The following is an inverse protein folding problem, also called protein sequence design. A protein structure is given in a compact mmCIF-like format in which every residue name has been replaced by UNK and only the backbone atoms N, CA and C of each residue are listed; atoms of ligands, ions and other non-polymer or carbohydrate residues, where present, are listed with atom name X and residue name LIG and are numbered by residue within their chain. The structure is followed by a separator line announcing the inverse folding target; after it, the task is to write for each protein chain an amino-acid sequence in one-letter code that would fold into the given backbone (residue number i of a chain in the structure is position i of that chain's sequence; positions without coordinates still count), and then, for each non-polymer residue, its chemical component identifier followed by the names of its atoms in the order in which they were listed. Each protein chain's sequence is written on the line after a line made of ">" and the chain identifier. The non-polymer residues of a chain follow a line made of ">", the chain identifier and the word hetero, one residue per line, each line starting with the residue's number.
data_IF_122318331010
#
_entry.id   IF_122318331010
#
_cell.length_a   1.000
_cell.length_b   1.000
_cell.length_c   1.000
_cell.angle_alpha   90.00
_cell.angle_beta   90.00
_cell.angle_gamma   90.00
#
_symmetry.space_group_name_H-M   'P 1'
#
loop_
_entity.id
_entity.type
_entity.pdbx_description
1 polymer ?
#
# COMPACT_ATOMS: atom_id res chain seq x y z
N UNK A 1 -22.58 -13.28 -5.21
CA UNK A 1 -22.10 -11.41 -3.95
C UNK A 1 -21.00 -11.93 -3.15
N UNK A 2 -21.53 -12.54 -2.39
CA UNK A 2 -19.98 -13.51 -0.90
C UNK A 2 -19.10 -14.09 -1.64
N UNK A 3 -18.53 -14.96 -2.58
CA UNK A 3 -18.19 -15.40 -3.36
C UNK A 3 -17.29 -14.25 -4.05
N UNK A 4 -17.77 -13.23 -4.38
CA UNK A 4 -17.14 -12.17 -5.42
C UNK A 4 -16.21 -11.10 -4.03
N UNK A 5 -16.88 -10.90 -3.08
CA UNK A 5 -15.95 -9.96 -2.06
C UNK A 5 -14.59 -11.09 -1.19
N UNK A 6 -15.39 -12.12 -1.32
CA UNK A 6 -14.03 -12.97 -1.36
C UNK A 6 -12.85 -13.20 -1.83
N UNK A 7 -12.97 -13.22 -3.13
CA UNK A 7 -12.29 -12.94 -4.25
C UNK A 7 -11.33 -11.82 -4.31
N UNK A 8 -12.25 -10.18 -3.92
CA UNK A 8 -11.42 -9.07 -3.44
C UNK A 8 -10.88 -8.88 -2.43
N UNK A 9 -11.06 -9.85 -1.26
CA UNK A 9 -10.12 -10.15 -0.21
C UNK A 9 -9.19 -10.46 -0.33
N UNK A 10 -9.31 -12.12 -1.15
CA UNK A 10 -8.04 -12.61 -1.87
C UNK A 10 -6.82 -12.19 -2.45
N UNK A 11 -7.59 -10.69 -3.37
CA UNK A 11 -6.82 -10.11 -4.31
C UNK A 11 -6.13 -8.78 -3.51
N UNK A 12 -6.56 -8.21 -2.09
CA UNK A 12 -5.98 -7.60 -1.24
C UNK A 12 -5.22 -8.16 -0.53
N UNK A 13 -5.03 -9.18 -0.07
CA UNK A 13 -3.71 -9.78 0.79
C UNK A 13 -2.58 -10.13 -0.60
N UNK A 14 -2.87 -10.47 -1.79
CA UNK A 14 -2.19 -10.30 -2.78
C UNK A 14 -1.61 -9.22 -3.36
N UNK A 15 -1.96 -8.19 -3.05
CA UNK A 15 -1.27 -6.79 -3.65
C UNK A 15 -1.30 -6.33 -2.24
N UNK A 16 -1.47 -6.70 -0.66
CA UNK A 16 -0.26 -5.45 0.11
C UNK A 16 0.75 -6.80 0.32
N UNK A 17 0.65 -8.04 0.03
CA UNK A 17 2.19 -8.22 -0.02
C UNK A 17 3.21 -8.38 -0.97
N UNK A 18 2.67 -7.99 -2.43
CA UNK A 18 3.28 -7.29 -3.27
C UNK A 18 3.66 -6.08 -2.82
N UNK A 19 2.46 -5.27 -2.34
CA UNK A 19 3.49 -3.72 -1.84
C UNK A 19 4.12 -3.79 -0.70
N UNK A 20 4.45 -4.86 0.38
CA UNK A 20 5.50 -4.74 1.35
C UNK A 20 6.68 -5.14 0.44
N UNK A 21 6.54 -5.99 -0.46
CA UNK A 21 7.91 -6.83 -1.40
C UNK A 21 8.25 -5.12 -2.08
N UNK A 22 7.56 -4.52 -2.51
CA UNK A 22 8.11 -3.32 -3.11
C UNK A 22 9.19 -2.37 -2.32
N UNK A 23 8.34 -1.86 -1.22
CA UNK A 23 9.19 -1.26 -0.01
C UNK A 23 10.11 -1.71 0.10
N UNK A 24 10.61 -3.09 0.54
CA UNK A 24 11.77 -3.47 0.78
C UNK A 24 12.56 -3.49 -0.29
N UNK A 25 12.48 -3.50 -1.45
CA UNK A 25 13.00 -3.16 -3.38
C UNK A 25 13.15 -2.16 -3.03
N UNK A 26 12.52 -0.68 -2.90
CA UNK A 26 12.84 0.25 -2.86
C UNK A 26 13.86 0.60 -1.84
N UNK A 27 13.79 0.39 -0.84
CA UNK A 27 15.11 0.71 0.20
C UNK A 27 15.99 -0.31 -0.18
N UNK A 28 16.17 -1.22 -0.55
CA UNK A 28 17.57 -1.53 -1.48
C UNK A 28 17.94 -0.91 -2.55
N UNK A 29 17.12 -0.54 -3.41
CA UNK A 29 17.25 0.26 -4.07
C UNK A 29 18.02 1.53 -4.32
N UNK A 30 17.27 2.35 -3.20
CA UNK A 30 18.04 3.47 -2.62
C UNK A 30 19.50 3.10 -2.36
N UNK A 31 19.72 2.44 -1.07
CA UNK A 31 20.52 2.07 -0.28
C UNK A 31 21.96 1.61 -1.13
N UNK A 32 21.55 0.73 -2.35
CA UNK A 32 22.79 0.53 -3.66
C UNK A 32 23.15 1.70 -4.73
N UNK A 33 22.20 2.70 -4.68
CA UNK A 33 22.10 4.09 -5.27
C UNK A 33 23.24 5.02 -4.21
N UNK A 34 23.19 5.26 -3.08
CA UNK A 34 23.65 5.55 -2.33
C UNK A 34 25.57 5.40 -2.35
N UNK A 35 25.56 3.93 -2.67
CA UNK A 35 27.14 3.20 -2.41
C UNK A 35 27.48 3.69 -3.71
N UNK A 36 26.27 4.19 -4.79
CA UNK A 36 27.24 4.07 -6.22
C UNK A 36 26.93 2.58 -7.17
N UNK A 37 26.54 1.90 -6.27
CA UNK A 37 25.93 0.63 -7.15
C UNK A 37 24.68 0.39 -8.07
N UNK A 38 24.03 1.39 -7.84
CA UNK A 38 22.54 1.37 -8.74
C UNK A 38 22.37 2.61 -9.63
N UNK A 39 21.78 2.66 -10.28
CA UNK A 39 21.76 4.24 -11.25
C UNK A 39 20.52 4.91 -10.88
N UNK A 40 20.03 6.00 -11.13
CA UNK A 40 19.03 6.73 -11.31
C UNK A 40 17.55 5.99 -11.69
N UNK A 41 17.72 4.98 -12.77
CA UNK A 41 16.48 4.70 -13.23
C UNK A 41 16.45 3.27 -12.66
N UNK A 42 17.28 2.45 -12.01
CA UNK A 42 16.94 1.20 -10.90
C UNK A 42 16.50 1.65 -10.06
N UNK A 43 15.88 3.06 -9.10
CA UNK A 43 15.64 3.76 -8.10
C UNK A 43 14.01 3.98 -8.59
N UNK A 44 14.14 5.19 -9.90
CA UNK A 44 12.68 5.37 -10.37
C UNK A 44 12.07 4.20 -10.89
N UNK A 45 12.48 3.42 -11.41
CA UNK A 45 11.75 1.39 -12.03
C UNK A 45 11.32 0.89 -10.38
N UNK A 46 12.16 1.44 -9.28
CA UNK A 46 11.50 0.57 -8.13
C UNK A 46 10.10 1.46 -7.64
N UNK A 47 10.55 2.70 -7.53
CA UNK A 47 9.40 3.87 -7.36
C UNK A 47 8.25 3.34 -7.56
N UNK A 48 8.25 3.43 -9.57
CA UNK A 48 7.22 2.89 -9.93
C UNK A 48 6.37 2.15 -10.01
N UNK A 49 6.99 0.65 -9.46
CA UNK A 49 6.57 -0.31 -9.21
C UNK A 49 5.58 -0.53 -7.79
N UNK A 50 6.49 0.20 -6.94
CA UNK A 50 5.59 0.58 -5.70
C UNK A 50 4.14 1.39 -5.82
N UNK A 51 4.63 2.49 -6.27
CA UNK A 51 3.52 3.49 -6.86
C UNK A 51 2.62 2.56 -7.50
N UNK A 52 2.78 1.98 -8.22
CA UNK A 52 1.16 0.78 -9.00
C UNK A 52 1.48 -0.03 -7.46
N UNK A 53 1.86 -0.67 -7.10
CA UNK A 53 1.43 -1.60 -5.74
C UNK A 53 0.76 -0.79 -4.70
N UNK A 54 0.75 0.49 -4.56
CA UNK A 54 0.06 1.45 -3.84
C UNK A 54 -1.37 1.48 -4.10
N UNK A 55 -1.37 1.52 -5.17
CA UNK A 55 -2.25 2.08 -5.91
C UNK A 55 -3.31 0.88 -6.63
N UNK A 56 -3.04 -0.48 -6.39
CA UNK A 56 -4.08 -1.38 -6.69
C UNK A 56 -4.50 -1.92 -5.20
N UNK A 57 -4.04 -1.58 -4.17
CA UNK A 57 -4.11 -1.98 -3.04
C UNK A 57 -5.52 -0.63 -2.64
N UNK A 58 -5.46 0.40 -3.21
CA UNK A 58 -6.14 1.91 -3.37
C UNK A 58 -7.65 1.26 -4.05
N UNK A 59 -7.88 0.59 -5.30
CA UNK A 59 -8.81 0.12 -6.16
C UNK A 59 -9.36 -0.79 -4.92
N UNK A 60 -8.93 -1.91 -4.85
CA UNK A 60 -9.45 -3.10 -3.77
C UNK A 60 -10.11 -2.93 -2.86
N UNK A 61 -9.57 -1.68 -1.53
CA UNK A 61 -10.13 -0.76 -0.51
C UNK A 61 -11.39 -0.08 -1.02
N UNK A 62 -11.41 0.01 -2.65
CA UNK A 62 -12.69 1.19 -2.63
C UNK A 62 -13.80 0.50 -2.99
N UNK A 63 -13.75 -0.74 -3.59
CA UNK A 63 -14.66 -1.30 -4.31
C UNK A 63 -14.94 -2.55 -3.09
N UNK A 64 -14.15 -2.86 -1.52
CA UNK A 64 -14.53 -3.35 -0.69
C UNK A 64 -15.67 -2.53 -0.28
N UNK A 65 -14.99 -1.23 0.19
CA UNK A 65 -15.48 -0.07 0.69
C UNK A 65 -16.98 0.15 0.60
N UNK A 66 -17.18 0.46 -1.03
CA UNK A 66 -18.95 0.23 -1.89
C UNK A 66 -19.34 -1.22 -0.92
N UNK A 67 -19.08 -1.96 -0.70
CA UNK A 67 -19.70 -3.37 0.04
C UNK A 67 -20.15 -3.21 1.05
N UNK A 68 -21.67 -3.17 1.11
CA UNK A 68 -22.94 -2.68 2.41
C UNK A 68 -23.34 -3.74 3.33
N UNK A 69 -22.99 -5.11 3.01
CA UNK A 69 -23.05 -6.18 3.75
C UNK A 69 -22.32 -7.22 4.15
N UNK A 70 -21.46 -6.92 4.94
CA UNK A 70 -19.73 -7.41 5.38
C UNK A 70 -20.70 -8.07 6.82
N UNK A 71 -21.87 -8.11 6.85
CA UNK A 71 -22.39 -9.47 7.84
C UNK A 71 -22.64 -10.46 7.27
N UNK A 72 -22.61 -10.24 5.90
CA UNK A 72 -22.92 -12.15 5.15
C UNK A 72 -21.75 -12.72 5.04
N UNK A 73 -20.63 -11.98 5.35
CA UNK A 73 -19.28 -12.36 5.69
C UNK A 73 -19.04 -13.91 6.47
N UNK A 74 -18.57 -14.69 6.08
CA UNK A 74 -18.24 -15.96 6.95
C UNK A 74 -17.19 -15.26 8.14
N UNK A 75 -16.85 -16.02 9.29
CA UNK A 75 -16.05 -15.52 10.23
C UNK A 75 -14.74 -15.54 9.87
N UNK A 76 -14.08 -16.24 8.97
CA UNK A 76 -12.66 -16.22 8.81
C UNK A 76 -12.56 -15.16 7.74
N UNK A 77 -13.36 -14.92 6.64
CA UNK A 77 -12.95 -14.21 5.86
C UNK A 77 -13.37 -12.75 6.29
N UNK A 78 -14.30 -12.22 7.75
CA UNK A 78 -14.50 -10.94 8.47
C UNK A 78 -13.37 -10.98 9.20
N UNK A 79 -12.25 -11.64 9.63
CA UNK A 79 -11.15 -11.74 10.81
C UNK A 79 -9.85 -11.33 9.10
N UNK A 80 -10.22 -12.08 8.76
CA UNK A 80 -8.84 -11.79 7.44
C UNK A 80 -9.23 -10.20 6.88
N UNK A 81 -10.65 -9.93 6.61
CA UNK A 81 -10.59 -8.25 6.15
C UNK A 81 -9.90 -7.19 7.25
N UNK A 82 -10.72 -7.76 8.21
CA UNK A 82 -10.26 -6.91 9.67
C UNK A 82 -8.50 -6.79 9.93
N UNK A 83 -7.91 -7.93 9.80
CA UNK A 83 -6.36 -7.98 9.80
C UNK A 83 -5.67 -7.32 8.69
N UNK A 84 -6.07 -7.53 7.62
CA UNK A 84 -5.65 -6.40 6.50
C UNK A 84 -5.69 -5.14 6.54
N UNK A 85 -7.22 -4.38 6.63
CA UNK A 85 -7.24 -3.39 7.04
C UNK A 85 -6.14 -2.80 8.29
N UNK A 86 -6.35 -3.69 9.12
CA UNK A 86 -5.35 -2.88 9.95
C UNK A 86 -4.35 -2.90 9.83
N UNK A 87 -3.18 -4.12 9.08
CA UNK A 87 -2.19 -3.67 8.54
C UNK A 87 -1.65 -2.72 7.54
N UNK A 88 -3.10 -2.59 6.95
CA UNK A 88 -2.67 -1.34 5.79
C UNK A 88 -2.43 -0.13 6.86
N UNK A 89 -3.63 -0.07 7.37
CA UNK A 89 -3.64 1.29 8.05
C UNK A 89 -2.15 1.77 8.80
N UNK A 90 -2.38 0.87 9.90
CA UNK A 90 -0.97 0.95 10.64
C UNK A 90 0.02 0.71 10.02
N UNK A 91 0.57 -0.33 8.98
CA UNK A 91 1.65 -0.78 8.75
C UNK A 91 2.10 -0.54 7.21
N UNK A 92 1.45 -0.57 6.34
CA UNK A 92 1.62 -0.81 5.13
C UNK A 92 1.66 1.00 4.56
N UNK A 93 1.06 1.44 5.31
CA UNK A 93 0.87 3.47 4.64
C UNK A 93 1.81 3.74 5.99
N UNK A 94 2.32 3.77 6.85
CA UNK A 94 3.85 4.01 7.75
C UNK A 94 5.16 3.53 7.38
N UNK A 95 5.29 2.30 6.84
CA UNK A 95 6.35 1.82 5.83
C UNK A 95 6.96 2.88 4.60
N UNK A 96 6.05 2.86 4.22
CA UNK A 96 5.86 3.38 2.72
C UNK A 96 6.21 5.08 2.82
N UNK A 97 5.86 5.61 4.22
CA UNK A 97 5.69 6.81 4.22
C UNK A 97 7.13 7.41 4.95
N UNK A 98 7.59 6.65 5.75
CA UNK A 98 9.45 6.24 6.04
C UNK A 98 9.82 6.35 4.68
N UNK A 99 9.98 5.41 4.18
CA UNK A 99 10.38 5.57 2.42
C UNK A 99 10.70 6.81 1.58
N UNK A 100 9.68 7.56 1.75
CA UNK A 100 9.49 9.03 1.01
C UNK A 100 10.31 10.23 1.92
N UNK A 101 10.16 9.95 2.78
CA UNK A 101 10.67 10.68 3.85
C UNK A 101 12.16 10.49 4.10
N UNK A 102 12.56 9.11 3.52
CA UNK A 102 14.48 8.47 3.72
C UNK A 102 14.69 9.60 1.95
N UNK A 103 13.45 9.30 0.94
CA UNK A 103 13.99 9.68 -0.23
C UNK A 103 14.34 11.35 -0.44
N UNK A 104 13.27 11.88 0.52
CA UNK A 104 13.23 13.54 0.46
C UNK A 104 14.72 14.21 1.39
N UNK A 105 14.64 13.93 2.51
CA UNK A 105 15.98 14.04 3.02
C UNK A 105 17.69 13.65 2.41
N UNK A 106 17.50 13.19 1.47
CA UNK A 106 18.88 12.67 0.62
C UNK A 106 18.91 13.46 -0.84
N UNK A 107 19.49 14.64 -0.53
CA UNK A 107 19.36 16.33 -1.14
C UNK A 107 20.10 15.64 -2.47
N UNK A 108 20.77 14.42 -2.84
CA UNK A 108 21.38 13.72 -4.18
C UNK A 108 20.51 13.23 -4.47
N UNK A 109 19.29 12.58 -4.20
CA UNK A 109 18.50 12.12 -5.21
C UNK A 109 17.69 12.69 -5.94
N UNK A 110 18.11 12.92 -7.05
CA UNK A 110 17.61 13.36 -8.19
C UNK A 110 16.66 12.46 -8.75
N UNK A 111 15.88 12.19 -8.10
CA UNK A 111 14.51 11.48 -8.69
C UNK A 111 13.15 12.26 -8.40
N UNK A 112 12.96 12.71 -9.99
CA UNK A 112 11.83 13.28 -10.02
C UNK A 112 10.64 12.52 -9.51
N UNK A 113 10.87 12.61 -8.43
CA UNK A 113 9.07 12.24 -7.51
C UNK A 113 8.02 13.39 -7.57
N UNK A 114 7.42 12.93 -9.34
CA UNK A 114 6.29 13.60 -9.67
C UNK A 114 5.62 13.71 -8.77
N UNK A 115 5.40 14.59 -8.02
CA UNK A 115 4.27 15.23 -7.06
C UNK A 115 4.14 14.17 -6.19
N UNK A 116 5.45 14.59 -5.01
CA UNK A 116 5.39 14.01 -3.28
C UNK A 116 3.98 14.34 -2.93
N UNK A 117 3.67 15.66 -2.72
CA UNK A 117 2.44 15.97 -2.44
C UNK A 117 1.21 14.90 -2.97
N UNK A 118 1.14 14.77 -4.49
CA UNK A 118 -0.20 13.69 -5.19
C UNK A 118 -0.05 11.99 -4.27
N UNK A 119 0.90 12.26 -3.83
CA UNK A 119 1.99 10.64 -2.65
C UNK A 119 1.65 10.18 -1.46
N UNK A 120 1.63 11.72 -0.91
CA UNK A 120 1.20 11.77 0.62
C UNK A 120 -0.03 12.30 0.61
N UNK A 121 -0.46 12.49 -0.46
CA UNK A 121 -2.60 12.44 -0.05
C UNK A 121 -2.72 11.39 -0.63
N UNK A 122 -2.30 10.38 -1.85
CA UNK A 122 -2.81 9.01 -1.79
C UNK A 122 -2.47 7.92 -1.17
N UNK A 123 -1.37 8.12 0.51
CA UNK A 123 -1.72 7.25 1.09
C UNK A 123 -2.19 7.60 2.70
N UNK A 124 -2.94 8.64 2.64
CA UNK A 124 -3.66 9.56 3.41
C UNK A 124 -5.23 8.51 3.25
N UNK A 125 -5.30 9.11 1.89
CA UNK A 125 -6.42 8.31 1.04
C UNK A 125 -6.33 6.63 1.48
N UNK A 126 -5.59 6.40 1.46
CA UNK A 126 -5.33 4.88 1.65
C UNK A 126 -5.81 4.40 3.27
N UNK A 127 -5.22 4.90 3.85
CA UNK A 127 -4.95 4.81 5.21
C UNK A 127 -6.61 5.23 5.85
N UNK A 128 -7.33 6.41 5.02
CA UNK A 128 -8.99 6.38 5.55
C UNK A 128 -9.59 5.13 4.57
N UNK A 129 -9.60 4.92 4.01
CA UNK A 129 -9.99 3.61 2.87
C UNK A 129 -10.02 2.38 4.26
N UNK A 130 -8.81 2.60 4.48
CA UNK A 130 -8.23 1.13 5.69
C UNK A 130 -9.09 0.92 6.85
N UNK A 131 -8.92 2.39 7.45
CA UNK A 131 -10.08 2.93 9.07
C UNK A 131 -11.04 2.48 8.61
N UNK A 132 -11.78 3.10 7.41
CA UNK A 132 -12.91 3.05 7.05
C UNK A 132 -13.82 1.46 7.48
N UNK A 133 -12.92 0.50 6.19
CA UNK A 133 -13.33 -0.67 6.30
C UNK A 133 -13.02 -1.54 7.68
N UNK A 134 -11.74 -1.06 8.08
CA UNK A 134 -11.31 -1.62 10.05
C UNK A 134 -12.52 -1.50 10.82
N UNK A 135 -13.33 -0.74 11.05
CA UNK A 135 -14.20 -0.04 11.58
C UNK A 135 -15.59 -0.78 11.34
N UNK A 136 -16.07 -1.37 10.44
CA UNK A 136 -16.93 -2.15 9.94
C UNK A 136 -17.04 -3.37 9.63
N UNK A 137 -15.68 -3.62 10.46
CA UNK A 137 -15.53 -5.24 10.38
C UNK A 137 -14.88 -5.49 11.76
N UNK A 138 -14.89 -4.55 12.62
CA UNK A 138 -15.25 -4.54 14.18
C UNK A 138 -16.48 -5.04 14.76
N UNK A 139 -16.94 -6.43 14.40
CA UNK A 139 -17.52 -6.73 14.95
C UNK A 139 -17.12 -7.71 16.77
#
# INVERSE_FOLDING_TARGET
>A
MIEQVNEVIKKLELAVNRHSMRVKQCKKALREYRRGAATDEDVRNSIAKLLRASKAIRKLLEQLNEYSHFDALDGEASERLHLLAFFISEVSVNEELELWHNILTDSNTIIGVEDLHAQLEHLEQLRQLAHKLFDKTKR
#
